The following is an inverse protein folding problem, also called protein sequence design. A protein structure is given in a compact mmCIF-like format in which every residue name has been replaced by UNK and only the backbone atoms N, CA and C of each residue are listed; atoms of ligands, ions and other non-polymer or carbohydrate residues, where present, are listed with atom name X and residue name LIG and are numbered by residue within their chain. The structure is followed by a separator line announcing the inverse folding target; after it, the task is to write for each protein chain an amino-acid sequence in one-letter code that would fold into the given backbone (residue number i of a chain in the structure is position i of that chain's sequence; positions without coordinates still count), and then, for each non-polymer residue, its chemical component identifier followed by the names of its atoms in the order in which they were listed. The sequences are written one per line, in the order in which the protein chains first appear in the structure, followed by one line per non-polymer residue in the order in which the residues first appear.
data_IF_886909825336
#
_entry.id   IF_886909825336
#
_cell.length_a   1.000
_cell.length_b   1.000
_cell.length_c   1.000
_cell.angle_alpha   90.00
_cell.angle_beta   90.00
_cell.angle_gamma   90.00
#
_symmetry.space_group_name_H-M   'P 1'
#
loop_
_entity.id
_entity.type
_entity.pdbx_description
1 polymer ?
#
# COMPACT_ATOMS: atom_id res chain seq x y z
N UNK A 1 -1.04 8.28 -1.44
CA UNK A 1 -0.88 7.43 -0.73
C UNK A 1 -0.99 6.97 0.31
N UNK A 2 -1.68 5.73 0.72
CA UNK A 2 -2.65 5.38 1.97
C UNK A 2 -1.39 3.81 2.12
N UNK A 3 -1.30 3.73 3.45
CA UNK A 3 -0.19 2.99 4.12
C UNK A 3 -1.44 2.05 5.64
N UNK A 4 -1.37 0.92 5.12
CA UNK A 4 -2.27 -0.10 6.11
C UNK A 4 -1.58 -0.82 6.06
N UNK A 5 -1.03 -1.39 7.67
CA UNK A 5 -0.68 -2.06 8.29
C UNK A 5 -1.40 -3.70 7.90
N UNK A 6 -1.11 -5.02 7.78
CA UNK A 6 -1.85 -6.04 7.79
C UNK A 6 -0.39 -6.98 8.33
N UNK A 7 -0.03 -6.53 9.80
CA UNK A 7 0.53 -7.84 10.10
C UNK A 7 0.45 -7.45 11.69
N UNK A 8 1.73 -8.53 12.20
CA UNK A 8 1.50 -8.24 13.74
C UNK A 8 2.80 -7.48 13.99
N UNK A 9 3.72 -7.13 13.13
CA UNK A 9 4.64 -6.61 13.42
C UNK A 9 4.24 -4.58 13.44
N UNK A 10 4.42 -4.13 14.73
CA UNK A 10 3.81 -3.08 15.36
C UNK A 10 4.84 -1.68 14.86
N UNK A 11 4.59 -0.91 13.74
CA UNK A 11 4.82 0.28 13.21
C UNK A 11 6.00 -0.12 12.19
N UNK A 12 4.63 -1.11 11.25
CA UNK A 12 5.64 -1.62 9.99
C UNK A 12 5.06 -0.46 8.72
N UNK A 13 3.70 0.31 8.92
CA UNK A 13 3.19 0.87 8.00
C UNK A 13 3.78 2.44 8.30
N UNK A 14 4.65 2.93 9.30
CA UNK A 14 4.70 4.13 10.05
C UNK A 14 6.69 3.76 8.97
N UNK A 15 6.99 2.73 8.86
CA UNK A 15 8.57 2.21 8.69
C UNK A 15 8.10 2.58 6.73
N UNK A 16 7.19 1.95 6.21
CA UNK A 16 6.94 1.80 4.75
C UNK A 16 6.78 3.14 4.79
N UNK A 17 5.42 3.70 5.46
CA UNK A 17 5.49 5.46 4.70
C UNK A 17 6.70 6.49 5.22
N UNK A 18 7.59 6.59 6.02
CA UNK A 18 8.79 7.20 5.91
C UNK A 18 10.08 6.68 4.45
N UNK A 19 9.52 4.83 4.09
CA UNK A 19 10.34 5.04 2.41
C UNK A 19 9.61 5.42 1.81
N UNK A 20 8.76 5.60 1.54
CA UNK A 20 7.91 6.18 0.78
C UNK A 20 7.79 7.73 0.70
N UNK A 21 8.14 8.16 1.32
CA UNK A 21 8.29 9.56 1.75
C UNK A 21 9.86 9.95 1.21
N UNK A 22 10.68 9.71 1.12
CA UNK A 22 12.30 9.35 0.97
C UNK A 22 12.23 9.08 -0.28
N UNK A 23 11.69 8.19 -0.84
CA UNK A 23 11.34 8.14 -2.64
C UNK A 23 10.67 9.25 -3.66
N UNK A 24 9.97 10.67 -2.48
CA UNK A 24 8.95 11.84 -3.33
C UNK A 24 8.33 11.57 -3.76
N UNK A 25 7.27 10.42 -2.73
CA UNK A 25 5.66 9.81 -2.41
C UNK A 25 5.43 10.62 -1.29
N UNK A 26 3.98 11.15 -1.56
CA UNK A 26 3.36 11.58 -0.59
C UNK A 26 2.48 10.86 0.39
N UNK A 27 2.80 10.61 1.60
CA UNK A 27 1.72 9.52 2.44
C UNK A 27 0.86 10.72 3.22
N UNK A 28 -0.64 10.24 2.91
CA UNK A 28 -2.01 11.28 3.59
C UNK A 28 -2.00 10.49 4.74
N UNK A 29 -2.20 8.86 5.16
CA UNK A 29 -2.66 8.22 6.16
C UNK A 29 -1.74 6.86 6.47
N UNK A 30 -1.70 6.58 7.46
CA UNK A 30 -1.15 5.43 7.81
C UNK A 30 -2.00 4.97 9.37
N UNK A 31 -2.40 3.44 8.51
CA UNK A 31 -3.57 3.13 9.48
C UNK A 31 -2.93 1.47 9.39
N UNK A 32 -4.02 0.49 10.49
CA UNK A 32 -3.91 -0.85 10.50
C UNK A 32 -5.52 -0.78 9.68
N UNK A 33 -4.96 -2.58 9.21
CA UNK A 33 -6.00 -2.93 8.42
C UNK A 33 -6.35 -4.55 9.08
N UNK A 34 -7.45 -4.44 9.49
CA UNK A 34 -7.94 -5.94 10.60
C UNK A 34 -8.83 -6.62 9.82
N UNK A 35 -9.86 -6.20 8.55
CA UNK A 35 -10.64 -6.52 8.22
C UNK A 35 -10.79 -8.02 7.39
N UNK A 36 -9.30 -8.60 7.38
CA UNK A 36 -8.70 -9.77 6.68
C UNK A 36 -7.56 -10.10 6.42
N UNK A 37 -6.82 -10.85 5.89
CA UNK A 37 -5.50 -11.10 5.62
C UNK A 37 -5.27 -11.06 4.18
N UNK A 38 -4.12 -10.16 4.27
CA UNK A 38 -3.36 -9.86 2.75
C UNK A 38 -2.21 -10.77 2.49
N UNK A 39 -2.40 -11.79 1.89
CA UNK A 39 -0.92 -12.92 1.79
C UNK A 39 0.26 -12.12 1.66
N UNK A 40 0.33 -10.97 0.93
CA UNK A 40 1.80 -10.13 0.36
C UNK A 40 1.81 -8.99 0.80
N UNK A 41 2.53 -7.98 1.01
CA UNK A 41 2.16 -6.83 0.49
C UNK A 41 2.21 -6.33 -0.96
N UNK A 42 0.82 -5.33 -1.05
CA UNK A 42 0.57 -5.47 -2.25
C UNK A 42 0.04 -3.66 -2.41
N UNK A 43 0.88 -2.83 -3.33
CA UNK A 43 -0.38 -1.65 -3.63
C UNK A 43 -1.43 -2.09 -4.80
N UNK A 44 -2.74 -1.38 -4.15
CA UNK A 44 -3.90 -1.32 -4.76
C UNK A 44 -4.36 0.19 -5.53
N UNK A 45 -4.91 -0.35 -6.46
CA UNK A 45 -5.56 1.11 -7.31
C UNK A 45 -7.14 0.77 -8.05
N UNK A 46 -7.55 1.54 -8.31
CA UNK A 46 -8.95 1.92 -8.38
C UNK A 46 -9.23 1.21 -10.37
N UNK A 47 -9.39 0.77 -11.04
CA UNK A 47 -9.42 0.18 -12.23
C UNK A 47 -10.14 1.40 -13.08
N UNK A 48 -9.34 1.58 -14.32
CA UNK A 48 -9.92 2.86 -15.19
C UNK A 48 -9.40 4.31 -15.07
N UNK A 49 -8.19 4.27 -13.80
CA UNK A 49 -7.94 5.36 -13.46
C UNK A 49 -6.91 5.39 -13.71
N UNK A 50 -6.09 6.52 -13.11
CA UNK A 50 -4.60 7.00 -13.54
C UNK A 50 -3.29 6.39 -12.33
N UNK A 51 -4.44 5.96 -11.22
CA UNK A 51 -3.94 5.33 -10.24
C UNK A 51 -3.03 4.12 -10.50
N UNK A 52 -3.27 3.51 -11.57
CA UNK A 52 -2.87 1.99 -12.23
C UNK A 52 -1.31 2.36 -12.10
N UNK A 53 -1.35 3.52 -12.73
CA UNK A 53 0.59 3.91 -13.51
C UNK A 53 1.33 4.10 -12.49
N UNK A 54 0.71 4.88 -11.28
CA UNK A 54 1.49 5.60 -10.27
C UNK A 54 1.55 3.66 -9.29
N UNK A 55 0.83 3.12 -9.27
CA UNK A 55 0.84 1.82 -8.26
C UNK A 55 1.94 0.72 -8.89
N UNK A 56 1.77 0.67 -10.36
CA UNK A 56 2.42 -0.45 -11.08
C UNK A 56 4.16 0.36 -11.07
N UNK A 57 4.20 1.45 -11.08
CA UNK A 57 5.57 2.20 -10.48
C UNK A 57 6.45 1.58 -9.24
N UNK A 58 5.47 1.70 -7.96
CA UNK A 58 5.60 1.92 -6.81
C UNK A 58 5.74 0.13 -6.26
N UNK A 59 5.08 -0.47 -7.18
CA UNK A 59 5.34 -1.98 -7.00
C UNK A 59 6.36 -2.38 -7.63
N UNK A 60 7.06 -1.74 -9.04
CA UNK A 60 8.46 -1.96 -9.66
C UNK A 60 9.52 -1.12 -8.67
N UNK A 61 9.48 -0.29 -7.99
CA UNK A 61 10.56 0.32 -7.05
C UNK A 61 10.20 -0.46 -6.02
N UNK A 62 9.35 -1.04 -5.12
CA UNK A 62 9.58 -1.32 -3.83
C UNK A 62 9.52 -2.68 -3.88
N UNK A 63 8.95 -3.50 -5.36
CA UNK A 63 9.42 -5.29 -5.48
C UNK A 63 7.93 -5.92 -4.76
N UNK A 64 7.20 -4.90 -4.70
CA UNK A 64 5.75 -5.29 -4.51
C UNK A 64 4.55 -5.93 -5.16
N UNK A 65 3.63 -6.49 -5.25
CA UNK A 65 2.23 -6.64 -5.95
C UNK A 65 1.63 -5.45 -5.89
N UNK A 66 1.26 -5.35 -7.45
CA UNK A 66 0.43 -4.65 -7.52
C UNK A 66 -0.85 -5.10 -8.32
N UNK A 67 -2.10 -4.88 -7.37
CA UNK A 67 -3.89 -5.24 -7.72
C UNK A 67 -4.49 -4.67 -8.10
N UNK A 68 -5.50 -4.45 -8.35
CA UNK A 68 -6.92 -3.77 -8.86
C UNK A 68 -7.61 -3.66 -7.31
N UNK A 69 -8.61 -3.20 -6.59
CA UNK A 69 -8.60 -2.68 -5.07
C UNK A 69 -9.89 -3.87 -5.43
N UNK A 70 -9.89 -4.91 -4.29
CA UNK A 70 -11.06 -5.75 -3.68
C UNK A 70 -11.82 -4.79 -3.04
N UNK A 71 -13.30 -6.02 -2.75
CA UNK A 71 -14.26 -5.45 -2.07
C UNK A 71 -14.55 -4.70 -0.91
N UNK A 72 -13.04 -4.99 0.06
CA UNK A 72 -13.16 -4.40 1.31
C UNK A 72 -12.49 -3.38 1.59
N UNK A 73 -12.05 -2.53 -0.08
CA UNK A 73 -11.74 -1.25 0.36
C UNK A 73 -12.07 -1.02 -1.62
N UNK A 74 -13.00 -1.17 -2.06
CA UNK A 74 -13.40 -0.63 -3.07
C UNK A 74 -13.86 0.97 -2.83
N UNK A 75 -14.42 1.25 -2.09
CA UNK A 75 -15.19 2.14 -1.21
C UNK A 75 -14.65 3.16 -0.77
N UNK A 76 -13.31 2.97 -0.90
CA UNK A 76 -12.48 4.32 -0.32
C UNK A 76 -12.05 4.88 -0.93
N UNK A 77 -12.13 6.36 -0.26
CA UNK A 77 -11.50 7.46 -1.18
C UNK A 77 -10.34 7.75 -2.69
N UNK A 78 -10.45 8.06 -3.02
CA UNK A 78 -9.76 8.25 -4.61
C UNK A 78 -8.38 8.10 -3.92
N UNK A 79 -7.17 7.09 -4.86
CA UNK A 79 -5.38 7.62 -4.18
C UNK A 79 -4.98 6.01 -4.15
N UNK A 80 -3.72 5.91 -4.60
CA UNK A 80 -2.95 4.41 -4.09
C UNK A 80 -3.20 3.84 -2.41
N UNK A 81 -3.74 2.97 -2.54
CA UNK A 81 -3.71 2.17 -1.09
C UNK A 81 -2.23 0.64 -1.39
N UNK A 82 -1.35 1.10 -0.18
CA UNK A 82 -0.63 0.03 0.27
C UNK A 82 -0.77 -0.49 1.39
N UNK A 83 -1.29 -1.83 1.25
CA UNK A 83 -1.42 -2.42 2.20
C UNK A 83 -0.17 -3.64 2.29
N UNK A 84 0.49 -3.32 3.76
CA UNK A 84 2.20 -3.66 3.89
C UNK A 84 1.80 -4.89 5.03
N UNK A 85 2.46 -6.02 4.97
CA UNK A 85 2.61 -7.67 5.27
C UNK A 85 3.84 -7.89 5.96
N UNK A 86 3.97 -8.71 6.56
CA UNK A 86 5.78 -9.10 7.29
C UNK A 86 6.44 -9.22 6.15
N UNK A 87 6.05 -9.50 4.84
CA UNK A 87 7.00 -9.27 4.25
C UNK A 87 7.96 -8.03 3.73
N UNK A 88 7.13 -7.22 3.77
CA UNK A 88 7.64 -6.07 3.69
C UNK A 88 9.03 -5.57 4.14
N UNK A 89 9.78 -5.12 3.25
CA UNK A 89 11.15 -5.09 3.48
C UNK A 89 11.77 -3.46 3.29
N UNK A 90 11.93 -2.94 4.24
CA UNK A 90 12.21 -1.58 3.74
C UNK A 90 13.81 -1.11 3.82
N UNK A 91 14.51 -2.05 2.90
CA UNK A 91 15.95 -2.06 2.20
C UNK A 91 16.05 -1.10 1.58
#
# INVERSE_FOLDING_TARGET
VRIYNNSTIRGLAEKAAGEFRTNGWTVSQVQNYSQGVIPTTTVYYRQGTAEKAAAEEIAKKFGIRSEPRFDGIQDATPGVIVIVTRDFSAA
#
